data_IF_108915642290
#
_entry.id   IF_108915642290
#
_cell.length_a   1.000
_cell.length_b   1.000
_cell.length_c   1.000
_cell.angle_alpha   90.00
_cell.angle_beta   90.00
_cell.angle_gamma   90.00
#
_symmetry.space_group_name_H-M   'P 1'
#
loop_
_entity.id
_entity.type
_entity.pdbx_description
1 polymer ?
#
# COMPACT_ATOMS: atom_id res chain seq x y z
N UNK A 1 52.67 -0.78 17.37
CA UNK A 1 51.45 -0.98 16.41
C UNK A 1 50.10 -0.89 17.77
N UNK A 2 48.96 -0.18 17.53
CA UNK A 2 47.73 -0.03 17.74
C UNK A 2 46.71 -1.60 17.62
N UNK A 3 46.95 -1.73 19.02
CA UNK A 3 46.00 -3.53 18.94
C UNK A 3 44.51 -3.28 18.38
N UNK A 4 44.30 -4.03 17.45
CA UNK A 4 42.65 -3.72 16.99
C UNK A 4 41.80 -4.76 17.75
N UNK A 5 41.03 -4.32 18.70
CA UNK A 5 40.06 -5.40 19.52
C UNK A 5 38.80 -5.37 18.82
N UNK A 6 38.78 -6.47 18.69
CA UNK A 6 37.05 -6.87 17.79
C UNK A 6 36.55 -6.98 19.09
N UNK A 7 35.38 -6.12 19.65
CA UNK A 7 34.36 -6.12 20.86
C UNK A 7 33.45 -6.70 20.18
N UNK A 8 33.31 -8.00 20.54
CA UNK A 8 32.05 -8.62 21.11
C UNK A 8 30.79 -8.17 21.20
N UNK A 9 29.69 -7.48 20.71
CA UNK A 9 29.10 -6.93 21.39
C UNK A 9 28.24 -8.35 22.54
N UNK A 10 27.64 -7.91 23.63
CA UNK A 10 27.46 -8.41 24.55
C UNK A 10 26.08 -9.51 23.87
N UNK A 11 25.91 -10.58 24.24
CA UNK A 11 25.07 -11.46 23.71
C UNK A 11 23.61 -10.59 25.06
N UNK A 12 22.85 -10.80 24.38
CA UNK A 12 21.93 -10.13 24.60
C UNK A 12 21.16 -11.47 25.59
N UNK A 13 20.44 -11.46 26.56
CA UNK A 13 19.85 -12.40 27.22
C UNK A 13 18.10 -12.76 26.81
N UNK A 14 17.62 -13.27 27.26
CA UNK A 14 16.62 -13.71 27.09
C UNK A 14 15.75 -14.88 28.36
N UNK A 15 14.73 -14.58 29.27
CA UNK A 15 14.39 -14.58 30.33
C UNK A 15 12.93 -15.22 30.09
N UNK A 16 12.69 -16.68 30.73
CA UNK A 16 11.43 -17.25 30.16
C UNK A 16 11.07 -17.80 31.93
N UNK A 17 9.66 -16.89 32.37
CA UNK A 17 9.44 -17.37 33.74
C UNK A 17 8.00 -16.56 34.01
N UNK A 18 7.61 -16.41 35.09
CA UNK A 18 6.57 -15.43 35.46
C UNK A 18 7.00 -14.09 35.56
N UNK A 19 6.38 -13.08 35.44
CA UNK A 19 6.59 -11.45 35.33
C UNK A 19 6.95 -11.50 36.84
N UNK A 20 6.94 -11.59 37.82
CA UNK A 20 6.82 -11.35 39.19
C UNK A 20 8.45 -11.96 39.65
N UNK A 21 8.91 -13.21 38.73
CA UNK A 21 10.23 -13.15 38.97
C UNK A 21 11.05 -12.56 37.53
N UNK A 22 11.34 -12.12 36.45
CA UNK A 22 11.82 -11.68 35.28
C UNK A 22 12.82 -10.83 36.36
N UNK A 23 14.50 -10.86 35.58
CA UNK A 23 15.09 -10.38 36.56
C UNK A 23 15.41 -8.79 36.52
N UNK A 24 15.45 -8.39 37.72
CA UNK A 24 15.89 -6.74 37.41
C UNK A 24 17.38 -6.76 37.46
N UNK A 25 18.54 -7.00 38.30
CA UNK A 25 19.99 -7.52 38.04
C UNK A 25 20.27 -8.39 37.10
N UNK A 26 21.60 -7.74 36.63
CA UNK A 26 22.32 -8.57 35.34
C UNK A 26 21.69 -8.44 34.24
N UNK A 27 20.80 -7.60 34.22
CA UNK A 27 19.92 -7.19 32.61
C UNK A 27 20.77 -6.24 32.09
N UNK A 28 20.75 -6.15 30.75
CA UNK A 28 21.05 -5.06 29.65
C UNK A 28 19.63 -4.09 29.23
N UNK A 29 19.92 -3.20 28.73
CA UNK A 29 18.90 -2.71 27.84
C UNK A 29 18.84 -3.27 26.64
N UNK A 30 17.85 -4.04 26.54
CA UNK A 30 17.46 -4.39 25.32
C UNK A 30 17.19 -6.10 25.31
N UNK A 31 17.82 -6.43 26.21
CA UNK A 31 17.36 -7.79 26.37
C UNK A 31 15.67 -8.18 26.92
N UNK A 32 15.58 -9.66 26.27
CA UNK A 32 13.99 -9.97 26.42
C UNK A 32 13.71 -10.96 27.59
N UNK A 33 12.23 -10.50 27.53
CA UNK A 33 11.79 -11.71 28.83
C UNK A 33 10.24 -11.79 28.52
N UNK A 34 9.96 -13.52 28.75
CA UNK A 34 8.37 -13.66 28.54
C UNK A 34 8.03 -14.26 29.75
N UNK A 35 6.84 -13.26 30.28
CA UNK A 35 5.99 -13.76 31.44
C UNK A 35 5.09 -14.64 30.91
N UNK A 36 5.47 -15.85 31.49
CA UNK A 36 4.16 -16.60 31.33
C UNK A 36 3.29 -17.02 32.14
N UNK A 37 2.87 -16.44 32.79
CA UNK A 37 1.76 -15.68 33.65
C UNK A 37 0.59 -14.95 32.98
N UNK A 38 1.42 -13.73 32.71
CA UNK A 38 1.20 -13.30 31.46
C UNK A 38 0.87 -13.30 29.66
N UNK A 39 1.67 -14.12 29.09
CA UNK A 39 1.74 -14.28 28.06
C UNK A 39 2.03 -13.25 26.52
N UNK A 40 2.96 -12.29 27.41
CA UNK A 40 3.52 -11.21 26.69
C UNK A 40 4.66 -11.52 26.92
N UNK A 41 5.59 -10.82 25.70
CA UNK A 41 6.77 -10.58 25.34
C UNK A 41 7.17 -8.93 26.20
N UNK A 42 8.44 -9.07 26.57
CA UNK A 42 8.71 -7.51 27.10
C UNK A 42 10.12 -7.57 26.81
N UNK A 43 10.93 -6.30 26.78
CA UNK A 43 12.37 -5.87 26.68
C UNK A 43 12.44 -5.03 28.38
N UNK A 44 13.41 -5.40 28.75
CA UNK A 44 14.35 -4.61 29.63
C UNK A 44 14.64 -3.00 29.06
N UNK A 45 14.18 -1.95 29.87
CA UNK A 45 14.42 -0.67 29.43
C UNK A 45 15.63 -0.12 29.94
N UNK A 46 16.38 -0.58 30.68
CA UNK A 46 17.59 -0.22 31.50
C UNK A 46 16.92 -0.13 33.13
N UNK A 47 16.22 -0.18 33.24
CA UNK A 47 15.06 0.29 35.23
C UNK A 47 14.11 -0.54 34.84
N UNK A 48 13.09 -0.96 33.96
CA UNK A 48 11.90 -2.03 34.48
C UNK A 48 12.00 -2.58 32.99
N UNK A 49 10.76 -3.95 33.08
CA UNK A 49 10.70 -4.67 32.07
C UNK A 49 9.46 -3.69 30.98
N UNK A 50 9.40 -3.47 30.13
CA UNK A 50 8.44 -2.64 29.21
C UNK A 50 8.04 -3.89 27.79
N UNK A 51 6.38 -4.26 28.19
CA UNK A 51 5.87 -5.03 27.53
C UNK A 51 6.28 -4.87 25.76
N UNK A 52 6.61 -5.78 24.68
CA UNK A 52 6.96 -5.51 23.70
C UNK A 52 5.48 -6.60 23.12
N UNK A 53 4.17 -5.98 23.39
CA UNK A 53 3.15 -6.37 23.07
C UNK A 53 2.81 -5.60 22.07
N UNK A 54 2.25 -5.61 20.20
CA UNK A 54 1.28 -5.54 19.95
C UNK A 54 -0.01 -6.34 19.78
N UNK A 55 -1.02 -6.02 20.30
CA UNK A 55 -2.19 -7.04 20.07
C UNK A 55 -2.66 -7.18 18.68
N UNK A 56 -3.04 -8.44 18.45
CA UNK A 56 -3.36 -9.15 17.12
C UNK A 56 -4.44 -9.72 17.47
N UNK A 57 -5.84 -9.67 16.59
CA UNK A 57 -7.20 -10.42 16.83
C UNK A 57 -7.71 -10.26 15.87
N UNK A 58 -8.48 -10.99 15.96
CA UNK A 58 -9.76 -11.13 14.69
C UNK A 58 -10.93 -11.57 15.04
N UNK A 59 -12.56 -11.24 14.91
CA UNK A 59 -13.76 -11.11 15.37
C UNK A 59 -14.79 -10.34 14.75
N UNK A 60 -15.69 -10.57 15.57
CA UNK A 60 -17.00 -9.09 14.49
C UNK A 60 -16.49 -7.95 15.18
N UNK A 61 -16.65 -7.12 14.46
CA UNK A 61 -16.45 -5.43 14.95
C UNK A 61 -17.31 -5.21 16.43
N UNK A 62 -17.91 -5.94 16.88
CA UNK A 62 -18.53 -5.82 18.89
C UNK A 62 -17.58 -6.62 19.76
N UNK A 63 -16.66 -7.10 19.14
CA UNK A 63 -16.00 -8.30 20.17
C UNK A 63 -14.67 -7.19 20.57
N UNK A 64 -14.15 -6.41 19.32
CA UNK A 64 -12.98 -5.21 19.53
C UNK A 64 -13.04 -4.93 21.38
N UNK A 65 -11.29 -5.43 21.54
CA UNK A 65 -11.20 -5.15 22.63
C UNK A 65 -11.02 -2.87 22.37
N UNK A 66 -11.09 -2.72 24.03
CA UNK A 66 -11.21 -1.28 24.40
C UNK A 66 -9.19 -0.77 23.75
N UNK A 67 -9.09 0.00 22.76
CA UNK A 67 -7.74 0.62 21.96
C UNK A 67 -7.28 1.09 23.30
N UNK A 68 -7.73 2.21 24.23
CA UNK A 68 -6.96 2.47 25.23
C UNK A 68 -6.45 1.84 26.37
N UNK A 69 -6.78 0.16 26.19
CA UNK A 69 -5.79 -0.69 26.61
C UNK A 69 -4.57 -1.30 26.29
N UNK A 70 -4.47 -0.67 24.76
CA UNK A 70 -3.59 -1.79 23.70
C UNK A 70 -2.53 -0.69 23.49
N UNK A 71 -1.20 -1.00 23.31
CA UNK A 71 -0.55 -0.34 22.60
C UNK A 71 -0.74 -0.03 21.29
N UNK A 72 0.03 1.27 20.59
CA UNK A 72 -0.14 1.57 19.24
C UNK A 72 0.37 0.82 18.40
N UNK A 73 -0.34 0.44 17.07
CA UNK A 73 -0.02 -0.76 16.49
C UNK A 73 -0.21 -1.83 16.72
N UNK A 74 -1.10 -1.77 17.55
CA UNK A 74 -2.03 -3.06 17.71
C UNK A 74 -2.90 -3.41 16.81
N UNK A 75 -3.44 -4.76 15.87
CA UNK A 75 -4.02 -4.79 14.89
C UNK A 75 -5.26 -5.91 15.47
N UNK A 76 -6.40 -5.31 14.76
CA UNK A 76 -7.77 -6.22 14.44
C UNK A 76 -8.18 -6.17 13.43
N UNK A 77 -8.90 -7.22 12.75
CA UNK A 77 -9.60 -7.63 11.45
C UNK A 77 -11.20 -8.04 12.00
N UNK A 78 -11.62 -7.38 12.15
CA UNK A 78 -13.44 -7.92 11.98
C UNK A 78 -13.77 -8.55 10.50
N UNK A 79 -14.44 -9.47 11.31
CA UNK A 79 -14.71 -10.53 10.11
C UNK A 79 -16.21 -10.34 9.34
N UNK A 80 -17.11 -9.59 10.07
CA UNK A 80 -18.32 -9.01 9.61
C UNK A 80 -18.30 -8.28 8.93
N UNK A 81 -17.26 -6.99 9.16
CA UNK A 81 -17.36 -5.73 7.93
C UNK A 81 -16.36 -6.11 7.13
N UNK A 82 -15.58 -7.10 6.69
CA UNK A 82 -14.42 -7.09 6.65
C UNK A 82 -12.88 -6.02 6.78
N UNK A 83 -13.26 -5.47 7.78
CA UNK A 83 -12.46 -4.10 8.00
C UNK A 83 -10.57 -4.66 8.92
N UNK A 84 -10.18 -4.25 8.49
CA UNK A 84 -8.70 -3.75 9.68
C UNK A 84 -8.12 -2.68 9.68
N UNK A 85 -8.01 -3.23 11.16
CA UNK A 85 -7.81 -1.57 12.28
C UNK A 85 -6.57 -1.85 12.99
N UNK A 86 -6.30 -0.41 12.88
CA UNK A 86 -4.71 -0.74 13.78
C UNK A 86 -5.32 0.31 15.06
N UNK A 87 -4.60 0.38 16.46
CA UNK A 87 -4.51 1.11 17.07
C UNK A 87 -3.68 2.58 17.20
N UNK A 88 -3.96 3.98 17.20
CA UNK A 88 -3.44 4.95 16.83
C UNK A 88 -3.82 5.80 17.83
N UNK A 89 -3.03 6.56 19.31
CA UNK A 89 -3.34 7.34 19.73
C UNK A 89 -4.63 7.14 20.69
N UNK A 90 -4.68 5.15 20.95
CA UNK A 90 -5.49 5.13 22.31
C UNK A 90 -6.89 5.03 21.18
N UNK A 91 -7.01 5.51 19.52
CA UNK A 91 -8.09 4.99 19.07
C UNK A 91 -7.91 3.60 18.15
N UNK A 92 -8.90 2.29 17.86
CA UNK A 92 -9.00 2.16 16.92
C UNK A 92 -8.85 3.02 15.11
N UNK A 93 -8.34 2.76 14.45
CA UNK A 93 -8.30 3.57 12.98
C UNK A 93 -8.37 2.48 11.95
N UNK A 94 -9.27 2.45 11.19
CA UNK A 94 -8.98 1.99 9.82
C UNK A 94 -7.94 1.63 8.86
N UNK A 95 -7.26 0.55 8.69
CA UNK A 95 -6.61 0.37 8.10
C UNK A 95 -6.85 0.17 6.25
N UNK A 96 -7.21 1.62 6.03
CA UNK A 96 -7.67 1.43 3.96
C UNK A 96 -6.50 0.90 3.58
N UNK A 97 -6.52 0.21 2.73
CA UNK A 97 -6.08 -0.15 1.08
C UNK A 97 -6.05 0.40 0.20
N UNK A 98 -5.64 1.98 -0.28
CA UNK A 98 -6.01 3.00 -1.30
C UNK A 98 -5.54 2.11 -2.68
N UNK A 99 -5.91 1.34 -2.95
CA UNK A 99 -5.41 0.66 -4.17
C UNK A 99 -6.80 0.20 -5.68
N UNK A 100 -6.31 0.14 -6.76
CA UNK A 100 -7.47 0.18 -7.69
C UNK A 100 -8.03 -0.93 -6.85
N UNK A 101 -9.73 -0.27 -6.84
CA UNK A 101 -10.80 -0.62 -6.20
C UNK A 101 -11.82 -1.19 -7.24
N UNK A 102 -12.00 -0.46 -8.22
CA UNK A 102 -13.17 -0.40 -8.97
C UNK A 102 -12.39 -0.92 -10.89
N UNK A 103 -13.08 -1.76 -11.22
CA UNK A 103 -13.04 -1.54 -13.10
C UNK A 103 -14.13 -0.76 -13.34
N UNK A 104 -13.89 0.18 -14.03
CA UNK A 104 -14.98 1.02 -15.30
C UNK A 104 -15.00 0.63 -16.44
N UNK A 105 -15.45 0.04 -17.46
CA UNK A 105 -15.44 -0.19 -18.78
C UNK A 105 -16.23 1.18 -19.28
N UNK A 106 -15.94 2.14 -19.76
CA UNK A 106 -16.12 3.57 -20.42
C UNK A 106 -16.30 3.53 -21.71
N UNK A 107 -15.85 2.72 -22.43
CA UNK A 107 -15.90 3.15 -23.94
C UNK A 107 -16.78 4.00 -24.39
N UNK A 108 -18.17 3.23 -24.40
CA UNK A 108 -19.24 4.44 -24.56
C UNK A 108 -19.51 5.94 -24.31
N UNK A 109 -18.37 6.57 -23.23
CA UNK A 109 -18.30 7.56 -22.74
C UNK A 109 -17.16 8.15 -23.06
N UNK A 110 -16.25 7.52 -23.95
CA UNK A 110 -14.66 8.25 -23.97
C UNK A 110 -14.34 8.29 -25.47
N UNK A 111 -13.80 8.85 -26.23
CA UNK A 111 -13.17 9.08 -27.42
C UNK A 111 -11.62 9.65 -27.19
N UNK A 112 -11.35 9.06 -28.42
CA UNK A 112 -9.76 9.00 -28.70
C UNK A 112 -9.32 11.05 -29.13
N UNK A 113 -8.22 11.27 -28.70
CA UNK A 113 -8.19 12.85 -28.89
C UNK A 113 -9.18 13.70 -28.03
N UNK A 114 -9.96 13.09 -26.90
CA UNK A 114 -10.47 14.17 -25.92
C UNK A 114 -9.72 13.75 -24.98
N UNK A 115 -9.54 15.48 -23.43
CA UNK A 115 -9.29 15.73 -22.74
C UNK A 115 -10.36 15.33 -22.29
N UNK A 116 -9.89 14.45 -20.64
CA UNK A 116 -10.49 13.88 -19.89
C UNK A 116 -9.65 14.05 -18.25
N UNK A 117 -10.17 14.48 -16.74
CA UNK A 117 -9.81 14.84 -15.54
C UNK A 117 -10.25 13.49 -15.02
N UNK A 118 -8.88 13.08 -13.61
CA UNK A 118 -9.05 12.07 -13.10
C UNK A 118 -9.70 13.41 -11.67
N UNK A 119 -10.94 12.57 -11.86
CA UNK A 119 -11.55 13.44 -10.08
C UNK A 119 -12.40 12.20 -9.61
N UNK A 120 -11.56 10.89 -9.73
CA UNK A 120 -11.69 10.14 -8.24
C UNK A 120 -10.98 10.12 -7.00
N UNK A 121 -10.60 10.94 -6.56
CA UNK A 121 -9.88 10.90 -5.38
C UNK A 121 -8.77 10.24 -4.83
N UNK A 122 -8.20 9.38 -6.46
CA UNK A 122 -7.17 8.52 -6.42
C UNK A 122 -6.40 8.46 -7.48
N UNK A 123 -5.12 7.79 -7.56
CA UNK A 123 -4.48 7.38 -9.18
C UNK A 123 -5.16 6.50 -10.03
N UNK A 124 -5.27 6.60 -10.88
CA UNK A 124 -6.06 5.43 -11.59
C UNK A 124 -4.94 5.05 -12.63
N UNK A 125 -5.34 4.06 -13.13
CA UNK A 125 -4.83 3.26 -14.25
C UNK A 125 -5.85 3.15 -15.88
N UNK A 126 -5.66 3.81 -17.04
CA UNK A 126 -6.29 3.85 -17.78
C UNK A 126 -5.22 2.88 -18.98
N UNK A 127 -6.78 1.91 -19.62
CA UNK A 127 -6.05 0.90 -20.42
C UNK A 127 -7.07 1.06 -21.75
N UNK A 128 -6.56 1.39 -22.71
CA UNK A 128 -7.32 1.61 -24.05
C UNK A 128 -6.97 0.74 -24.92
N UNK A 129 -7.89 -0.17 -25.66
CA UNK A 129 -7.72 -0.59 -26.97
C UNK A 129 -8.07 0.15 -28.28
N UNK A 130 -7.39 -0.31 -29.19
CA UNK A 130 -7.65 0.54 -30.24
C UNK A 130 -7.40 -0.47 -31.25
N UNK A 131 -8.06 -0.44 -32.49
CA UNK A 131 -7.83 -0.93 -33.81
C UNK A 131 -7.04 -0.11 -34.63
N UNK A 132 -6.10 -0.73 -35.10
CA UNK A 132 -4.77 0.01 -35.97
C UNK A 132 -5.25 -0.75 -37.63
N UNK A 133 -4.94 0.33 -38.33
CA UNK A 133 -4.48 -0.30 -39.52
C UNK A 133 -3.58 -0.37 -39.58
N UNK A 134 -3.07 -1.74 -40.83
CA UNK A 134 -1.73 -1.24 -41.34
C UNK A 134 -1.12 0.15 -41.69
N UNK A 135 -0.06 0.01 -41.17
CA UNK A 135 0.77 1.50 -41.14
C UNK A 135 -0.21 2.50 -40.37
N UNK A 136 -0.39 2.49 -39.26
CA UNK A 136 -1.38 3.64 -38.62
C UNK A 136 -0.07 4.66 -37.94
N UNK A 137 -0.52 5.69 -37.26
CA UNK A 137 -0.28 6.96 -36.72
C UNK A 137 0.60 6.30 -35.47
N UNK A 138 0.70 5.44 -34.86
CA UNK A 138 0.07 4.85 -33.50
C UNK A 138 -0.44 5.71 -32.47
N UNK A 139 -0.49 5.12 -31.09
CA UNK A 139 -1.06 5.49 -30.38
C UNK A 139 -0.15 5.96 -29.14
N UNK A 140 -0.83 6.88 -28.25
CA UNK A 140 -0.07 7.49 -27.36
C UNK A 140 -1.04 7.91 -26.22
N UNK A 141 -0.66 7.82 -24.86
CA UNK A 141 -1.51 8.03 -24.21
C UNK A 141 -0.82 9.21 -23.06
N UNK A 142 -0.97 10.26 -22.81
CA UNK A 142 -0.47 11.38 -22.45
C UNK A 142 -1.63 12.67 -20.65
N UNK A 143 -0.13 12.84 -20.17
CA UNK A 143 -1.15 13.10 -18.90
C UNK A 143 -0.15 13.76 -17.94
N UNK A 144 -1.01 14.98 -17.69
CA UNK A 144 0.43 16.01 -16.75
C UNK A 144 -1.15 17.25 -15.93
N UNK A 145 -0.22 17.71 -15.40
CA UNK A 145 -1.70 18.76 -14.49
C UNK A 145 -1.73 19.90 -15.31
N UNK A 146 -1.86 20.03 -16.65
CA UNK A 146 -2.50 21.36 -17.63
C UNK A 146 -3.89 20.41 -18.56
N UNK A 147 -4.53 21.76 -18.57
CA UNK A 147 -5.40 21.23 -20.01
C UNK A 147 -5.30 21.65 -21.23
N UNK A 148 -4.80 21.62 -22.03
CA UNK A 148 -4.99 20.08 -22.60
C UNK A 148 -3.38 19.60 -22.08
N UNK A 149 -3.65 18.14 -21.25
CA UNK A 149 -2.38 17.60 -21.25
C UNK A 149 -1.21 17.46 -22.20
N UNK A 150 0.00 17.65 -22.00
CA UNK A 150 1.24 17.35 -23.57
C UNK A 150 2.28 16.23 -22.82
N UNK A 151 2.13 16.00 -21.89
CA UNK A 151 3.37 15.17 -21.63
C UNK A 151 2.89 13.35 -21.77
N UNK A 152 3.48 13.22 -22.79
CA UNK A 152 3.33 11.59 -22.98
C UNK A 152 3.91 10.69 -22.36
N UNK A 153 3.34 9.19 -21.51
CA UNK A 153 3.84 8.63 -20.71
C UNK A 153 3.45 7.30 -21.11
N UNK A 154 2.80 7.04 -21.93
CA UNK A 154 3.00 5.77 -22.73
C UNK A 154 2.62 5.63 -24.56
N UNK A 155 3.20 5.29 -24.81
CA UNK A 155 3.36 5.27 -26.67
C UNK A 155 3.62 3.83 -27.05
N UNK A 156 3.04 3.78 -28.48
CA UNK A 156 3.33 2.32 -29.72
C UNK A 156 3.42 3.20 -30.47
N UNK A 157 4.46 2.67 -31.30
CA UNK A 157 4.76 2.75 -32.41
C UNK A 157 4.30 2.05 -33.53
N UNK A 158 3.34 2.91 -34.58
CA UNK A 158 2.34 2.39 -35.82
C UNK A 158 3.73 1.88 -36.51
N UNK A 159 4.18 -0.08 -36.38
CA UNK A 159 4.83 -1.02 -37.08
C UNK A 159 4.38 -1.58 -37.60
N UNK A 160 2.58 -2.13 -37.80
CA UNK A 160 2.35 -3.55 -38.17
C UNK A 160 2.29 -3.04 -39.32
N UNK A 161 2.79 -4.24 -40.06
CA UNK A 161 2.39 -5.09 -41.45
C UNK A 161 0.83 -4.94 -41.93
N UNK A 162 0.31 -5.55 -40.39
CA UNK A 162 -0.86 -6.26 -40.59
C UNK A 162 -1.79 -5.10 -39.29
N UNK A 163 -3.11 -5.33 -40.20
CA UNK A 163 -4.13 -4.69 -39.03
C UNK A 163 -4.44 -5.43 -37.82
N UNK A 164 -4.78 -4.88 -36.49
CA UNK A 164 -4.91 -5.68 -35.52
C UNK A 164 -5.35 -4.47 -34.03
N UNK A 165 -5.60 -5.26 -32.96
CA UNK A 165 -6.14 -4.36 -31.66
C UNK A 165 -4.69 -4.18 -31.21
N UNK A 166 -4.46 -2.98 -30.58
CA UNK A 166 -3.49 -2.73 -29.97
C UNK A 166 -4.10 -1.92 -28.22
N UNK A 167 -3.10 -2.19 -27.60
CA UNK A 167 -3.44 -1.92 -26.12
C UNK A 167 -2.39 -1.06 -25.75
N UNK A 168 -2.69 0.11 -25.01
CA UNK A 168 -1.58 0.56 -24.51
C UNK A 168 -2.39 1.04 -22.43
N UNK A 169 -1.56 1.33 -21.55
CA UNK A 169 -1.61 1.38 -20.38
C UNK A 169 -0.74 2.36 -19.53
N UNK A 170 -1.34 3.71 -18.92
CA UNK A 170 -0.85 4.59 -18.26
C UNK A 170 -1.59 4.51 -17.16
N UNK A 171 -0.63 5.26 -15.79
CA UNK A 171 -1.27 6.06 -14.83
C UNK A 171 -1.78 6.97 -14.88
N UNK A 172 -2.57 7.43 -14.41
CA UNK A 172 -2.95 9.47 -14.46
C UNK A 172 -3.12 9.48 -13.04
N UNK A 173 -2.40 10.50 -12.13
CA UNK A 173 -2.53 10.84 -10.63
C UNK A 173 -3.57 11.57 -10.85
N UNK A 174 -4.28 11.98 -9.22
CA UNK A 174 -5.30 12.22 -9.00
C UNK A 174 -4.99 13.80 -9.34
N UNK A 175 -6.33 14.57 -9.96
CA UNK A 175 -6.22 15.81 -9.99
C UNK A 175 -5.61 15.75 -11.77
N UNK A 176 -5.04 15.37 -12.45
CA UNK A 176 -4.64 15.31 -13.43
C UNK A 176 -4.89 15.36 -14.58
N UNK A 177 -5.67 15.73 -16.23
CA UNK A 177 -5.46 15.29 -17.10
C UNK A 177 -4.79 14.53 -17.92
N UNK A 178 -5.89 14.10 -18.51
CA UNK A 178 -5.64 12.83 -19.29
C UNK A 178 -6.16 12.68 -20.69
N UNK A 179 -5.43 12.27 -22.05
CA UNK A 179 -6.19 11.80 -23.03
C UNK A 179 -5.02 10.70 -23.63
N UNK A 180 -6.20 10.26 -24.89
CA UNK A 180 -5.49 9.16 -25.75
C UNK A 180 -5.35 9.53 -27.04
N UNK A 181 -4.36 9.87 -27.76
CA UNK A 181 -4.06 10.19 -29.09
C UNK A 181 -4.14 8.79 -30.25
N UNK A 182 -4.35 8.60 -30.67
CA UNK A 182 -4.50 8.24 -32.26
C UNK A 182 -5.89 8.45 -33.53
N UNK A 183 -4.71 8.18 -34.66
CA UNK A 183 -6.08 8.42 -35.51
C UNK A 183 -7.09 7.29 -36.35
N UNK A 184 -6.79 6.33 -35.36
CA UNK A 184 -8.00 4.99 -35.70
C UNK A 184 -8.91 4.63 -34.83
N UNK A 185 -9.68 3.45 -34.44
CA UNK A 185 -10.53 3.47 -34.01
C UNK A 185 -10.71 2.54 -32.42
N UNK A 186 -11.06 3.78 -31.80
CA UNK A 186 -11.42 3.12 -30.11
C UNK A 186 -12.15 1.31 -30.08
N UNK A 187 -11.78 0.72 -29.48
CA UNK A 187 -12.45 -0.35 -29.30
C UNK A 187 -12.85 -0.75 -27.41
N UNK A 188 -11.87 -0.36 -26.60
CA UNK A 188 -12.09 -0.27 -25.39
C UNK A 188 -11.56 0.86 -24.69
N UNK A 189 -11.96 0.83 -23.43
CA UNK A 189 -11.46 2.26 -22.45
C UNK A 189 -11.55 1.71 -21.39
N UNK A 190 -10.94 1.17 -20.28
CA UNK A 190 -11.11 1.03 -18.96
C UNK A 190 -10.55 1.66 -17.89
N UNK A 191 -10.94 1.99 -16.99
CA UNK A 191 -10.17 3.08 -16.38
C UNK A 191 -10.20 2.22 -14.66
N UNK A 192 -9.27 1.94 -14.36
CA UNK A 192 -9.16 0.97 -12.86
C UNK A 192 -8.93 2.28 -11.76
N UNK A 193 -9.59 2.50 -10.25
CA UNK A 193 -9.52 3.23 -9.36
C UNK A 193 -10.03 2.40 -8.31
#
# INVERSE_FOLDING_TARGET
MPTKVTQIGITRQVYYDTYANLPTTGVTIGDLGYATDRKTLYRWSGAAWVAITLYCGSGIAADIPAAAGLPDGSLYYATDTAVLQQVQSSAWVTITATYFSTQNVVTGTRALGTTYQNTTGRPMIVCVGVSIAAVSGGVSGVTDNATPPVTTVASMAGGNTDSGVVCISFLVLLGNYYKVNSGDTLQRWVEWY
#
